data_IF_400073512869
#
_entry.id   IF_400073512869
#
_cell.length_a   1.000
_cell.length_b   1.000
_cell.length_c   1.000
_cell.angle_alpha   90.00
_cell.angle_beta   90.00
_cell.angle_gamma   90.00
#
_symmetry.space_group_name_H-M   'P 1'
#
loop_
_entity.id
_entity.type
_entity.pdbx_description
1 polymer ?
#
# COMPACT_ATOMS: atom_id res chain seq x y z
N UNK A 1 -2.55 -19.96 58.44
CA UNK A 1 -2.68 -18.60 57.82
C UNK A 1 -2.77 -18.00 56.29
N UNK A 2 -3.81 -17.55 56.31
CA UNK A 2 -4.63 -17.56 54.85
C UNK A 2 -3.84 -16.39 54.15
N UNK A 3 -3.25 -16.40 53.01
CA UNK A 3 -3.31 -15.34 51.84
C UNK A 3 -3.79 -15.92 50.56
N UNK A 4 -4.88 -14.91 50.29
CA UNK A 4 -5.45 -14.42 48.87
C UNK A 4 -4.68 -13.84 48.13
N UNK A 5 -4.47 -14.57 46.83
CA UNK A 5 -3.31 -13.53 46.07
C UNK A 5 -4.60 -14.24 44.82
N UNK A 6 -5.02 -12.23 44.54
CA UNK A 6 -6.18 -11.90 43.94
C UNK A 6 -5.35 -11.28 42.81
N UNK A 7 -4.96 -11.81 41.97
CA UNK A 7 -4.59 -11.01 40.56
C UNK A 7 -4.82 -12.09 39.15
N UNK A 8 -5.90 -11.69 39.19
CA UNK A 8 -6.62 -12.33 37.54
C UNK A 8 -7.66 -10.92 36.92
N UNK A 9 -7.10 -10.01 36.73
CA UNK A 9 -8.30 -9.13 35.55
C UNK A 9 -7.13 -7.64 35.46
N UNK A 10 -5.71 -8.12 34.80
CA UNK A 10 -5.30 -6.73 34.29
C UNK A 10 -4.22 -7.06 32.67
N UNK A 11 -4.65 -7.96 31.71
CA UNK A 11 -4.68 -7.67 30.78
C UNK A 11 -5.39 -8.15 29.29
N UNK A 12 -6.47 -8.03 29.43
CA UNK A 12 -7.60 -8.06 28.18
C UNK A 12 -8.06 -7.19 27.74
N UNK A 13 -7.48 -5.30 28.44
CA UNK A 13 -7.93 -4.44 27.65
C UNK A 13 -7.78 -3.93 26.33
N UNK A 14 -5.98 -4.35 26.27
CA UNK A 14 -5.33 -3.81 25.44
C UNK A 14 -5.40 -5.12 23.78
N UNK A 15 -5.94 -5.62 24.02
CA UNK A 15 -5.85 -6.39 22.40
C UNK A 15 -7.05 -5.89 21.69
N UNK A 16 -8.09 -5.45 22.31
CA UNK A 16 -9.73 -5.27 21.61
C UNK A 16 -8.94 -4.00 20.84
N UNK A 17 -8.55 -3.08 21.41
CA UNK A 17 -8.67 -1.76 20.96
C UNK A 17 -7.65 -1.46 19.45
N UNK A 18 -6.66 -2.73 19.65
CA UNK A 18 -5.77 -2.70 18.34
C UNK A 18 -6.68 -3.27 17.08
N UNK A 19 -7.13 -4.26 17.36
CA UNK A 19 -8.54 -4.84 16.52
C UNK A 19 -8.96 -4.18 15.48
N UNK A 20 -9.77 -3.45 16.73
CA UNK A 20 -10.79 -2.43 15.63
C UNK A 20 -10.20 -1.30 15.17
N UNK A 21 -8.99 -0.49 15.89
CA UNK A 21 -8.80 0.65 14.66
C UNK A 21 -8.27 -0.10 13.90
N UNK A 22 -7.74 -1.12 13.77
CA UNK A 22 -6.96 -2.12 12.41
C UNK A 22 -7.94 -2.23 11.34
N UNK A 23 -8.81 -2.59 11.36
CA UNK A 23 -10.31 -3.24 11.12
C UNK A 23 -10.97 -2.28 10.19
N UNK A 24 -10.73 -0.65 10.97
CA UNK A 24 -11.31 0.36 10.38
C UNK A 24 -10.58 0.72 9.52
N UNK A 25 -8.89 1.21 9.38
CA UNK A 25 -8.17 1.44 8.30
C UNK A 25 -8.08 -0.16 7.11
N UNK A 26 -8.37 -1.29 7.19
CA UNK A 26 -8.57 -2.11 6.54
C UNK A 26 -9.68 -1.40 5.62
N UNK A 27 -11.12 -1.08 6.38
CA UNK A 27 -12.52 -1.04 5.28
C UNK A 27 -12.17 0.51 4.35
N UNK A 28 -11.62 1.23 5.15
CA UNK A 28 -10.98 2.69 4.45
C UNK A 28 -10.13 2.32 3.55
N UNK A 29 -8.65 1.54 3.30
CA UNK A 29 -8.22 1.39 2.22
C UNK A 29 -8.74 0.58 0.83
N UNK A 30 -9.69 -0.38 1.34
CA UNK A 30 -10.38 -0.90 0.12
C UNK A 30 -10.87 -0.09 -0.28
N UNK A 31 -12.21 1.12 0.29
CA UNK A 31 -12.83 1.72 -0.05
C UNK A 31 -12.31 3.20 -1.09
N UNK A 32 -11.37 3.64 -0.54
CA UNK A 32 -10.61 4.57 -1.20
C UNK A 32 -9.96 3.93 -2.67
N UNK A 33 -9.40 2.40 -2.68
CA UNK A 33 -8.77 2.04 -4.14
C UNK A 33 -9.83 2.17 -4.91
N UNK A 34 -11.14 1.71 -4.85
CA UNK A 34 -12.46 1.40 -5.24
C UNK A 34 -12.83 2.38 -5.73
N UNK A 35 -12.60 3.42 -5.46
CA UNK A 35 -13.22 4.85 -6.25
C UNK A 35 -11.73 5.42 -6.95
N UNK A 36 -10.84 5.22 -6.72
CA UNK A 36 -9.80 6.32 -7.56
C UNK A 36 -10.08 5.95 -9.13
N UNK A 37 -10.33 6.85 -10.01
CA UNK A 37 -10.49 6.69 -11.66
C UNK A 37 -9.38 7.78 -12.07
N UNK A 38 -9.27 8.45 -11.71
CA UNK A 38 -8.38 9.85 -12.01
C UNK A 38 -7.97 10.50 -10.75
N UNK A 39 -6.95 10.79 -10.61
CA UNK A 39 -5.82 11.68 -9.55
C UNK A 39 -5.32 13.14 -9.93
N UNK A 40 -6.61 14.10 -9.53
CA UNK A 40 -6.26 15.54 -10.29
C UNK A 40 -5.41 15.10 -9.13
N UNK A 41 -4.40 16.77 -8.92
CA UNK A 41 -3.03 17.01 -8.29
C UNK A 41 -3.49 16.74 -6.69
N UNK A 42 -4.25 17.12 -6.21
CA UNK A 42 -5.13 17.27 -4.99
C UNK A 42 -4.95 15.56 -4.57
N UNK A 43 -5.81 14.80 -5.25
CA UNK A 43 -6.16 13.61 -5.19
C UNK A 43 -4.51 12.76 -5.26
N UNK A 44 -4.37 12.93 -5.60
CA UNK A 44 -2.42 12.27 -6.25
C UNK A 44 -1.59 12.56 -4.69
N UNK A 45 -1.85 13.45 -3.78
CA UNK A 45 -1.50 14.04 -2.29
C UNK A 45 -2.30 12.53 -1.54
N UNK A 46 -3.27 12.84 -1.33
CA UNK A 46 -4.45 11.65 -0.68
C UNK A 46 -4.17 10.30 -1.14
N UNK A 47 -4.06 10.21 -1.93
CA UNK A 47 -3.50 8.41 -2.74
C UNK A 47 -2.05 8.08 -2.39
N UNK A 48 -1.30 8.87 -2.21
CA UNK A 48 0.33 8.91 -1.41
C UNK A 48 0.12 8.69 0.01
N UNK A 49 -0.07 9.41 0.50
CA UNK A 49 -0.68 9.02 1.89
C UNK A 49 -1.41 7.51 2.18
N UNK A 50 -2.53 7.84 1.41
CA UNK A 50 -3.37 6.20 2.08
C UNK A 50 -2.17 4.89 0.95
N UNK A 51 -1.56 5.39 0.56
CA UNK A 51 -0.56 3.95 0.10
C UNK A 51 0.35 3.59 0.95
N UNK A 52 0.77 4.77 1.61
CA UNK A 52 1.61 4.54 2.43
C UNK A 52 0.80 4.04 4.17
N UNK A 53 0.10 4.47 4.68
CA UNK A 53 -0.95 4.05 5.01
C UNK A 53 -1.71 2.59 5.21
N UNK A 54 -1.73 1.98 4.01
CA UNK A 54 -1.94 0.90 3.84
C UNK A 54 -0.80 -0.20 3.35
N UNK A 55 -0.02 -0.07 3.45
CA UNK A 55 1.51 -0.91 3.75
C UNK A 55 1.19 -2.19 3.93
N UNK A 56 0.64 -2.08 5.54
CA UNK A 56 0.62 -3.44 6.14
C UNK A 56 -0.70 -4.15 5.63
N UNK A 57 -1.25 -3.60 4.87
CA UNK A 57 -2.25 -4.31 4.10
C UNK A 57 -2.49 -5.11 3.34
N UNK A 58 -1.48 -4.23 2.24
CA UNK A 58 -0.86 -4.50 0.94
C UNK A 58 -0.63 -6.07 0.87
N UNK A 59 0.66 -6.49 2.04
CA UNK A 59 1.20 -7.93 2.12
C UNK A 59 0.02 -8.65 2.35
N UNK A 60 -1.61 -8.35 2.98
CA UNK A 60 -2.62 -9.87 2.89
C UNK A 60 -3.51 -9.42 1.91
N UNK A 61 -3.90 -8.66 1.22
CA UNK A 61 -4.58 -8.67 0.01
C UNK A 61 -4.30 -8.40 -1.42
N UNK A 62 -4.16 -9.70 -1.94
CA UNK A 62 -4.08 -9.73 -3.67
C UNK A 62 -5.00 -8.36 -4.45
N UNK A 63 -5.96 -8.27 -3.93
CA UNK A 63 -7.53 -7.54 -4.75
C UNK A 63 -6.63 -6.07 -4.49
N UNK A 64 -6.71 -5.85 -3.63
CA UNK A 64 -5.71 -4.46 -3.09
C UNK A 64 -4.73 -4.13 -3.90
N UNK A 65 -3.72 -5.07 -3.39
CA UNK A 65 -2.40 -4.54 -4.72
C UNK A 65 -2.85 -4.37 -6.00
N UNK A 66 -3.62 -5.03 -6.47
CA UNK A 66 -3.69 -5.00 -7.65
C UNK A 66 -4.33 -3.67 -7.99
N UNK A 67 -5.95 -3.32 -6.85
CA UNK A 67 -6.52 -1.90 -7.11
C UNK A 67 -5.11 -0.64 -7.09
N UNK A 68 -4.11 -1.18 -6.19
CA UNK A 68 -2.95 -0.18 -6.08
C UNK A 68 -2.36 0.16 -7.70
N UNK A 69 -2.04 -1.16 -8.25
CA UNK A 69 -0.99 -0.96 -9.16
C UNK A 69 -2.24 -0.41 -10.24
N UNK A 70 -3.20 -0.79 -10.65
CA UNK A 70 -4.72 0.01 -11.32
C UNK A 70 -4.31 1.38 -11.42
N UNK A 71 -4.39 2.07 -9.80
CA UNK A 71 -4.75 3.51 -9.84
C UNK A 71 -2.72 4.15 -10.08
N UNK A 72 -1.68 3.26 -10.38
CA UNK A 72 -0.76 3.77 -10.44
C UNK A 72 -0.07 3.99 -11.65
N UNK A 73 -1.12 3.04 -12.86
CA UNK A 73 -1.19 2.91 -14.22
C UNK A 73 -2.00 4.22 -14.74
N UNK A 74 -3.15 4.16 -13.83
CA UNK A 74 -4.36 5.42 -14.34
C UNK A 74 -3.18 6.51 -14.59
N UNK A 75 -2.29 6.84 -13.08
CA UNK A 75 -1.90 7.82 -13.06
C UNK A 75 -0.52 8.70 -13.23
N UNK A 76 0.03 7.08 -14.26
CA UNK A 76 1.36 7.34 -15.32
C UNK A 76 1.02 8.06 -16.78
N UNK A 77 -0.58 7.90 -16.95
CA UNK A 77 -1.02 7.92 -18.08
C UNK A 77 -1.54 10.10 -18.35
N UNK A 78 -1.94 10.13 -17.01
CA UNK A 78 -1.66 11.89 -16.97
C UNK A 78 -0.53 12.72 -16.41
N UNK A 79 0.14 11.70 -15.51
CA UNK A 79 1.56 12.68 -15.16
C UNK A 79 2.44 11.39 -14.79
N UNK A 80 3.92 11.40 -15.87
CA UNK A 80 4.80 10.56 -16.06
C UNK A 80 5.78 10.74 -15.34
N UNK A 81 5.81 11.21 -14.18
CA UNK A 81 6.70 10.91 -13.20
C UNK A 81 6.92 9.54 -12.68
N UNK A 82 7.80 9.44 -11.81
CA UNK A 82 8.39 7.91 -11.17
C UNK A 82 8.17 8.16 -9.64
N UNK A 83 8.51 9.63 -9.12
CA UNK A 83 8.54 9.58 -7.79
C UNK A 83 6.99 9.27 -6.86
N UNK A 84 5.94 8.92 -7.91
CA UNK A 84 4.74 8.63 -7.31
C UNK A 84 4.80 7.13 -6.50
N UNK A 85 5.35 6.43 -7.21
CA UNK A 85 5.60 5.56 -6.50
C UNK A 85 6.69 4.88 -4.84
N UNK A 86 7.36 6.04 -4.69
CA UNK A 86 7.98 5.93 -3.61
C UNK A 86 7.38 5.50 -2.44
N UNK A 87 6.06 5.77 -1.89
CA UNK A 87 5.30 5.27 -0.86
C UNK A 87 4.83 3.74 -1.26
N UNK A 88 5.03 3.22 -2.00
CA UNK A 88 4.82 1.68 -2.46
C UNK A 88 5.73 1.00 -2.20
N UNK A 89 6.94 1.85 -2.46
CA UNK A 89 8.51 1.17 -2.48
C UNK A 89 8.70 -0.09 -1.20
N UNK A 90 8.44 -0.17 0.12
CA UNK A 90 8.23 -0.86 0.80
C UNK A 90 7.28 -2.04 0.52
N UNK A 91 6.68 -2.37 -0.05
CA UNK A 91 6.02 -3.39 -0.36
C UNK A 91 6.20 -3.90 -1.43
N UNK A 92 6.83 -3.05 -2.36
CA UNK A 92 7.58 -3.56 -3.74
C UNK A 92 8.74 -4.26 -3.74
N UNK A 93 9.48 -3.72 -2.57
CA UNK A 93 10.76 -4.69 -2.10
C UNK A 93 10.71 -5.95 -1.86
N UNK A 94 9.91 -6.06 -0.98
CA UNK A 94 9.75 -7.81 -0.71
C UNK A 94 8.83 -8.41 -1.19
N UNK A 95 7.91 -8.05 -2.07
CA UNK A 95 7.39 -8.65 -2.85
C UNK A 95 7.44 -8.61 -4.55
N UNK A 96 8.68 -8.13 -4.97
CA UNK A 96 8.83 -7.55 -6.44
C UNK A 96 8.25 -8.82 -7.42
N UNK A 97 8.41 -10.14 -7.22
CA UNK A 97 7.68 -10.98 -8.15
C UNK A 97 6.15 -10.86 -8.55
N UNK A 98 5.58 -10.52 -7.27
CA UNK A 98 3.99 -10.69 -7.08
C UNK A 98 3.77 -9.24 -8.01
N UNK A 99 4.01 -8.18 -7.43
CA UNK A 99 4.05 -7.02 -8.52
C UNK A 99 3.99 -7.14 -9.61
N UNK A 100 5.22 -7.75 -10.47
CA UNK A 100 6.05 -7.87 -11.48
C UNK A 100 4.62 -8.99 -12.29
N UNK A 101 4.44 -10.15 -11.91
CA UNK A 101 3.65 -10.75 -12.63
C UNK A 101 2.09 -10.02 -12.63
N UNK A 102 1.71 -9.03 -11.54
CA UNK A 102 0.53 -9.04 -11.27
C UNK A 102 0.33 -7.33 -13.15
N UNK A 103 1.68 -6.79 -12.65
CA UNK A 103 1.35 -5.79 -13.55
C UNK A 103 1.70 -6.43 -15.42
N UNK A 104 2.06 -7.53 -15.84
CA UNK A 104 2.86 -8.50 -16.39
C UNK A 104 1.05 -9.00 -16.55
N UNK A 105 -0.11 -9.07 -16.31
CA UNK A 105 -1.54 -9.62 -16.39
C UNK A 105 -2.19 -8.46 -16.71
N UNK A 106 -2.16 -7.16 -16.60
CA UNK A 106 -3.10 -6.74 -16.53
C UNK A 106 -2.66 -5.42 -17.51
N UNK A 107 -1.45 -5.37 -18.64
CA UNK A 107 -1.12 -4.01 -19.05
C UNK A 107 -0.47 -5.25 -19.99
N UNK A 108 -0.63 -4.18 -21.73
CA UNK A 108 0.30 -4.69 -22.65
C UNK A 108 1.43 -4.42 -22.35
N UNK A 109 2.30 -5.10 -23.64
CA UNK A 109 4.08 -4.89 -23.83
C UNK A 109 4.85 -3.32 -23.61
N UNK A 110 3.82 -2.58 -24.03
CA UNK A 110 3.82 -0.96 -24.00
C UNK A 110 4.17 -0.33 -22.78
N UNK A 111 3.09 -0.25 -21.91
CA UNK A 111 2.86 0.05 -20.54
C UNK A 111 3.40 -0.72 -19.45
N UNK A 112 3.61 -2.28 -19.70
CA UNK A 112 4.55 -2.83 -18.71
C UNK A 112 6.00 -2.09 -18.63
N UNK A 113 6.32 -2.25 -20.07
CA UNK A 113 7.94 -1.95 -19.97
C UNK A 113 8.03 -0.21 -19.39
N UNK A 114 7.13 0.68 -19.39
CA UNK A 114 7.39 1.73 -18.89
C UNK A 114 7.09 1.61 -17.63
N UNK A 115 6.00 1.04 -16.97
CA UNK A 115 5.53 0.58 -15.75
C UNK A 115 7.21 0.31 -15.18
N UNK A 116 7.62 -0.83 -15.45
CA UNK A 116 8.72 -1.67 -14.63
C UNK A 116 10.05 -0.42 -14.76
N UNK A 117 10.60 0.46 -15.77
CA UNK A 117 11.25 1.16 -15.89
C UNK A 117 11.10 2.38 -14.41
N UNK A 118 9.88 2.76 -14.57
CA UNK A 118 9.51 3.68 -13.66
C UNK A 118 9.82 2.42 -12.12
N UNK A 119 9.39 1.43 -12.04
CA UNK A 119 9.93 0.99 -10.22
C UNK A 119 11.45 0.46 -10.58
N UNK A 120 11.99 0.63 -11.31
CA UNK A 120 13.16 0.33 -11.46
C UNK A 120 13.70 1.91 -11.01
N UNK A 121 13.62 2.66 -11.15
CA UNK A 121 14.23 4.23 -10.94
C UNK A 121 13.45 4.52 -9.84
N UNK A 122 12.26 4.34 -9.30
CA UNK A 122 11.81 4.21 -8.00
C UNK A 122 12.67 3.81 -6.52
N UNK A 123 12.99 2.24 -7.01
CA UNK A 123 13.92 1.81 -6.24
C UNK A 123 14.92 2.13 -5.99
N UNK A 124 15.50 2.34 -6.98
CA UNK A 124 17.13 3.08 -6.74
C UNK A 124 17.12 4.44 -6.17
N UNK A 125 16.31 5.64 -6.59
CA UNK A 125 16.01 6.42 -5.94
C UNK A 125 15.73 6.21 -3.72
N UNK A 126 14.68 5.10 -4.33
CA UNK A 126 14.90 4.83 -2.53
C UNK A 126 15.66 4.54 -1.67
N UNK A 127 16.66 3.57 -2.24
CA UNK A 127 17.79 2.50 -1.60
C UNK A 127 19.07 3.98 -1.48
N UNK A 128 18.92 4.75 -2.77
CA UNK A 128 19.82 6.11 -2.63
C UNK A 128 19.54 6.99 -1.40
N UNK A 129 18.41 7.36 -1.23
CA UNK A 129 17.89 7.90 -0.04
C UNK A 129 17.13 9.54 -0.37
N UNK A 130 17.09 9.38 -1.64
CA UNK A 130 16.55 10.72 -2.47
C UNK A 130 15.15 10.57 -2.80
N UNK A 131 14.29 9.28 -2.33
CA UNK A 131 13.11 9.30 -2.59
C UNK A 131 12.07 9.37 -1.13
#
# INVERSE_FOLDING_TARGET
MKKNILITSFFIGFLSFYTFAQAKTDIQCRMYFDKTKKLDNKEQKIFYETVEQCQSHLFKDKDLVLKTIEAYRALFKVNRSHFHLEPFMPFYIKNKKQVDDLVSAITDKAEREDFQERLKTAYREFNDGNG
#
